data_IF_018780699750
#
_entry.id   IF_018780699750
#
_cell.length_a   1.000
_cell.length_b   1.000
_cell.length_c   1.000
_cell.angle_alpha   90.00
_cell.angle_beta   90.00
_cell.angle_gamma   90.00
#
_symmetry.space_group_name_H-M   'P 1'
#
loop_
_entity.id
_entity.type
_entity.pdbx_description
1 polymer ?
#
# COMPACT_ATOMS: atom_id res chain seq x y z
N UNK A 1 -14.27 -16.65 1.19
CA UNK A 1 -13.16 -16.13 0.50
C UNK A 1 -13.47 -14.75 -0.64
N UNK A 2 -12.96 -13.95 -0.30
CA UNK A 2 -13.01 -12.18 -1.04
C UNK A 2 -11.58 -13.16 -2.58
N UNK A 3 -12.51 -12.63 -3.47
CA UNK A 3 -11.93 -12.95 -4.75
C UNK A 3 -10.86 -12.12 -4.99
N UNK A 4 -11.11 -10.87 -4.60
CA UNK A 4 -9.76 -9.94 -5.02
C UNK A 4 -8.17 -10.04 -3.63
N UNK A 5 -8.56 -10.49 -2.68
CA UNK A 5 -7.69 -10.76 -1.51
C UNK A 5 -7.14 -11.84 -2.09
N UNK A 6 -8.16 -13.06 -3.36
CA UNK A 6 -7.12 -14.21 -3.18
C UNK A 6 -6.22 -13.65 -4.68
N UNK A 7 -6.76 -13.30 -5.36
CA UNK A 7 -6.32 -12.57 -7.03
C UNK A 7 -4.74 -12.09 -6.15
N UNK A 8 -5.04 -11.10 -5.48
CA UNK A 8 -3.92 -10.12 -4.65
C UNK A 8 -2.92 -11.38 -3.91
N UNK A 9 -3.11 -12.29 -3.42
CA UNK A 9 -2.19 -13.43 -2.79
C UNK A 9 -1.35 -14.12 -3.79
N UNK A 10 -2.00 -14.46 -5.08
CA UNK A 10 -1.36 -14.80 -6.32
C UNK A 10 -0.52 -13.73 -6.72
N UNK A 11 -0.83 -12.80 -6.65
CA UNK A 11 -0.02 -11.66 -7.74
C UNK A 11 1.02 -11.16 -6.44
N UNK A 12 0.75 -11.62 -5.37
CA UNK A 12 2.32 -11.39 -4.36
C UNK A 12 3.23 -13.02 -4.60
N UNK A 13 2.54 -13.89 -4.61
CA UNK A 13 3.27 -15.28 -5.02
C UNK A 13 4.10 -15.26 -6.39
N UNK A 14 3.33 -14.39 -7.79
CA UNK A 14 3.98 -14.06 -8.71
C UNK A 14 5.38 -13.22 -8.71
N UNK A 15 5.01 -12.20 -7.75
CA UNK A 15 6.29 -11.63 -7.38
C UNK A 15 7.22 -12.29 -6.74
N UNK A 16 7.00 -13.03 -5.53
CA UNK A 16 8.01 -13.89 -5.03
C UNK A 16 8.90 -15.03 -5.81
N UNK A 17 7.70 -15.43 -6.91
CA UNK A 17 8.65 -16.14 -7.90
C UNK A 17 9.68 -15.62 -8.74
N UNK A 18 9.27 -14.10 -9.08
CA UNK A 18 10.11 -13.74 -10.10
C UNK A 18 9.48 -13.19 -11.27
N UNK A 19 8.21 -13.00 -11.47
CA UNK A 19 7.14 -12.99 -12.13
C UNK A 19 6.43 -11.93 -12.02
N UNK A 20 6.80 -10.84 -12.91
CA UNK A 20 6.69 -9.65 -12.78
C UNK A 20 5.27 -9.56 -13.51
N UNK A 21 5.27 -9.73 -14.44
CA UNK A 21 4.06 -9.11 -15.59
C UNK A 21 3.00 -10.08 -15.24
N UNK A 22 3.33 -11.44 -14.64
CA UNK A 22 1.94 -12.53 -14.05
C UNK A 22 1.48 -11.61 -13.18
N UNK A 23 2.06 -11.03 -12.26
CA UNK A 23 1.78 -10.28 -10.72
C UNK A 23 0.92 -8.91 -11.29
N UNK A 24 1.34 -8.28 -12.02
CA UNK A 24 0.67 -7.21 -12.81
C UNK A 24 -0.46 -7.14 -13.35
N UNK A 25 -0.82 -8.55 -14.23
CA UNK A 25 -1.96 -8.93 -14.78
C UNK A 25 -3.30 -9.10 -14.04
N UNK A 26 -2.64 -10.19 -12.10
CA UNK A 26 -3.13 -10.31 -11.61
C UNK A 26 -3.93 -9.29 -10.70
N UNK A 27 -2.98 -8.60 -10.56
CA UNK A 27 -3.27 -7.05 -9.50
C UNK A 27 -4.22 -6.38 -10.25
N UNK A 28 -4.20 -6.54 -11.94
CA UNK A 28 -5.20 -5.43 -12.88
C UNK A 28 -6.37 -6.38 -12.96
N UNK A 29 -6.57 -7.64 -12.81
CA UNK A 29 -7.64 -8.64 -13.35
C UNK A 29 -8.46 -8.06 -11.53
N UNK A 30 -7.59 -8.16 -10.58
CA UNK A 30 -8.48 -7.82 -8.74
C UNK A 30 -8.96 -6.53 -8.81
N UNK A 31 -8.32 -5.36 -10.18
CA UNK A 31 -9.02 -4.22 -9.92
C UNK A 31 -10.15 -3.98 -11.06
N UNK A 32 -9.80 -4.62 -12.17
CA UNK A 32 -11.05 -4.89 -13.18
C UNK A 32 -12.71 -5.66 -12.43
N UNK A 33 -12.14 -6.19 -11.77
CA UNK A 33 -13.10 -7.27 -11.18
C UNK A 33 -13.67 -6.81 -9.50
N UNK A 34 -13.44 -6.03 -8.84
CA UNK A 34 -13.56 -5.18 -7.70
C UNK A 34 -15.11 -4.91 -7.67
N UNK A 35 -15.89 -4.96 -7.02
CA UNK A 35 -17.60 -4.65 -6.58
C UNK A 35 -18.06 -3.62 -5.62
N UNK A 36 -16.48 -3.80 -4.97
CA UNK A 36 -16.60 -2.25 -3.27
C UNK A 36 -15.47 -1.34 -3.21
N UNK A 37 -15.68 -0.60 -2.73
CA UNK A 37 -14.28 0.16 -2.42
C UNK A 37 -13.68 -0.21 -1.39
N UNK A 38 -13.69 -1.74 -1.19
CA UNK A 38 -12.39 -2.10 0.27
C UNK A 38 -11.40 -2.82 -0.63
N UNK A 39 -12.57 -3.47 -1.92
CA UNK A 39 -12.02 -4.47 -3.12
C UNK A 39 -10.86 -3.82 -3.67
N UNK A 40 -11.32 -2.61 -4.58
CA UNK A 40 -11.21 -1.58 -5.10
C UNK A 40 -10.18 -1.32 -4.58
N UNK A 41 -9.52 -0.85 -3.04
CA UNK A 41 -8.83 -0.10 -2.41
C UNK A 41 -7.15 -1.33 -2.12
N UNK A 42 -7.85 -2.37 -2.01
CA UNK A 42 -6.94 -3.63 -2.23
C UNK A 42 -6.11 -3.54 -3.28
N UNK A 43 -6.97 -3.99 -4.70
CA UNK A 43 -6.14 -4.29 -5.90
C UNK A 43 -5.32 -2.79 -6.19
N UNK A 44 -5.76 -1.92 -5.93
CA UNK A 44 -5.43 -0.79 -6.20
C UNK A 44 -3.51 -0.43 -5.75
N UNK A 45 -3.85 -0.93 -4.08
CA UNK A 45 -2.38 -0.68 -3.12
C UNK A 45 -1.87 -1.79 -4.36
N UNK A 46 -2.03 -2.90 -4.73
CA UNK A 46 -1.05 -4.02 -5.21
C UNK A 46 0.02 -2.99 -6.17
N UNK A 47 -1.41 -3.13 -7.32
CA UNK A 47 -1.21 -2.24 -8.63
C UNK A 47 -0.21 -1.25 -8.85
N UNK A 48 0.04 -0.36 -7.70
CA UNK A 48 0.87 0.80 -7.41
C UNK A 48 2.15 0.16 -7.63
N UNK A 49 2.73 -1.03 -7.31
CA UNK A 49 3.88 -1.23 -6.82
C UNK A 49 4.27 -1.87 -8.39
N UNK A 50 3.86 -1.96 -9.27
CA UNK A 50 3.96 -2.37 -10.85
C UNK A 50 3.55 -1.06 -11.94
N UNK A 51 4.03 0.01 -11.69
CA UNK A 51 3.87 1.24 -12.22
C UNK A 51 5.10 1.30 -12.81
N UNK A 52 5.33 2.31 -14.27
CA UNK A 52 6.41 2.23 -14.80
C UNK A 52 6.76 4.02 -14.25
N UNK A 53 6.33 4.32 -14.10
CA UNK A 53 6.73 5.91 -13.39
C UNK A 53 6.54 5.97 -11.67
N UNK A 54 7.14 6.33 -10.81
CA UNK A 54 6.72 7.25 -9.58
C UNK A 54 5.97 7.72 -9.37
N UNK A 55 5.25 8.73 -10.43
CA UNK A 55 3.98 9.25 -10.04
C UNK A 55 3.07 8.59 -10.44
N UNK A 56 2.89 7.31 -11.30
CA UNK A 56 1.90 6.38 -11.43
C UNK A 56 1.68 5.36 -10.66
N UNK A 57 3.04 5.37 -9.57
CA UNK A 57 3.07 4.73 -8.04
C UNK A 57 2.24 5.79 -7.28
N UNK A 58 2.43 6.85 -7.15
CA UNK A 58 1.76 7.70 -5.86
C UNK A 58 -0.02 8.12 -6.35
N UNK A 59 0.00 7.98 -7.73
CA UNK A 59 -1.58 8.16 -8.04
C UNK A 59 -2.47 6.98 -7.70
N UNK A 60 -1.71 5.50 -7.84
CA UNK A 60 -2.72 4.48 -7.69
C UNK A 60 -2.48 4.28 -6.15
N UNK A 61 -1.67 5.08 -5.06
CA UNK A 61 -1.42 4.74 -4.09
C UNK A 61 -2.65 5.58 -3.34
N UNK A 62 -2.87 6.75 -4.18
CA UNK A 62 -3.46 7.53 -3.38
C UNK A 62 -4.99 7.23 -4.02
N UNK A 63 -5.25 6.88 -4.98
CA UNK A 63 -6.59 6.00 -5.22
C UNK A 63 -6.67 4.84 -4.22
N UNK A 64 -5.74 3.77 -4.00
CA UNK A 64 -6.40 2.98 -2.85
C UNK A 64 -6.66 3.70 -1.65
N UNK A 65 -6.03 4.81 -0.94
CA UNK A 65 -6.00 5.77 0.55
C UNK A 65 -7.63 6.34 -0.08
N UNK A 66 -7.80 6.62 -1.15
CA UNK A 66 -9.41 7.53 -1.38
C UNK A 66 -10.28 6.18 -1.24
N UNK A 67 -10.05 5.05 -2.08
CA UNK A 67 -10.60 4.36 -1.69
C UNK A 67 -11.45 3.34 -0.34
N UNK A 68 -10.44 3.35 0.59
CA UNK A 68 -10.26 3.08 1.92
C UNK A 68 -10.72 3.63 2.16
N UNK A 69 -11.15 5.16 1.90
CA UNK A 69 -11.58 6.06 3.23
C UNK A 69 -13.27 6.21 2.55
N UNK A 70 -13.44 5.99 1.41
CA UNK A 70 -14.78 5.54 0.92
C UNK A 70 -15.60 4.61 1.71
N UNK A 71 -15.09 3.30 2.24
CA UNK A 71 -15.49 2.42 2.79
C UNK A 71 -16.21 2.87 4.24
N UNK A 72 -15.24 3.34 5.06
CA UNK A 72 -15.56 4.20 6.31
C UNK A 72 -15.99 3.32 7.41
N UNK A 73 -15.66 2.01 7.40
CA UNK A 73 -16.03 0.81 8.57
C UNK A 73 -14.59 0.23 8.62
N UNK A 74 -14.77 -0.68 9.71
CA UNK A 74 -13.99 -1.47 10.61
C UNK A 74 -12.80 -2.23 9.34
N UNK A 75 -13.36 -2.32 8.25
CA UNK A 75 -12.54 -3.51 7.17
C UNK A 75 -11.05 -2.86 6.59
N UNK A 76 -11.05 -1.82 7.11
CA UNK A 76 -9.79 -1.26 6.29
C UNK A 76 -9.14 -0.66 7.59
N UNK A 77 -9.73 -0.56 9.01
CA UNK A 77 -8.70 -0.40 9.84
C UNK A 77 -7.06 -0.77 10.16
N UNK A 78 -7.57 -2.04 9.31
CA UNK A 78 -6.02 -2.95 9.38
C UNK A 78 -5.30 -2.28 8.44
N UNK A 79 -5.60 -1.92 7.42
CA UNK A 79 -5.50 -1.62 6.16
C UNK A 79 -3.91 -0.29 6.13
N UNK A 80 -5.03 0.92 6.58
CA UNK A 80 -4.61 2.33 6.60
C UNK A 80 -3.00 2.20 7.10
N UNK A 81 -2.24 1.56 7.96
CA UNK A 81 -0.66 1.59 8.29
C UNK A 81 -0.26 1.46 6.98
N UNK A 82 -0.07 0.14 6.43
CA UNK A 82 0.16 0.00 4.70
C UNK A 82 -0.06 1.15 3.70
N UNK A 83 -1.10 1.69 4.02
CA UNK A 83 -1.33 2.43 2.92
C UNK A 83 -0.52 3.89 2.75
N UNK A 84 -0.87 4.31 4.48
CA UNK A 84 0.28 5.57 4.66
C UNK A 84 1.47 5.47 4.54
N UNK A 85 2.25 4.32 4.66
CA UNK A 85 3.27 3.88 4.49
C UNK A 85 3.63 3.86 3.47
N UNK A 86 3.13 2.95 2.05
CA UNK A 86 3.34 3.49 0.86
C UNK A 86 3.02 5.00 0.12
N UNK A 87 1.98 5.47 0.47
CA UNK A 87 1.98 7.33 0.25
C UNK A 87 3.67 7.85 0.68
N UNK A 88 3.80 7.82 1.98
CA UNK A 88 5.20 8.35 2.53
C UNK A 88 6.36 8.10 1.66
N UNK A 89 6.47 6.36 1.01
CA UNK A 89 7.24 6.03 0.32
C UNK A 89 7.63 6.65 -1.18
N UNK A 90 5.63 6.81 -1.82
CA UNK A 90 5.52 7.03 -3.04
C UNK A 90 6.28 8.73 -3.02
N UNK A 91 6.08 9.62 -2.25
CA UNK A 91 6.35 11.00 -2.42
C UNK A 91 7.74 11.38 -1.50
N UNK A 92 7.90 9.96 -0.47
CA UNK A 92 10.10 9.96 -0.48
C UNK A 92 10.54 10.37 -1.69
N UNK A 93 10.57 9.39 -2.78
CA UNK A 93 10.84 8.71 -4.83
C UNK A 93 10.70 9.81 -5.36
N UNK A 94 10.00 10.67 -4.92
CA UNK A 94 9.28 11.92 -5.66
C UNK A 94 10.22 13.01 -5.01
N UNK A 95 10.71 13.00 -3.82
CA UNK A 95 11.50 14.32 -3.13
C UNK A 95 10.33 15.17 -2.54
N UNK A 96 9.34 15.00 -2.50
CA UNK A 96 8.71 15.59 -1.52
C UNK A 96 8.52 15.12 -0.04
N UNK A 97 9.92 15.44 0.92
CA UNK A 97 9.77 15.04 1.71
C UNK A 97 8.92 15.33 2.96
N UNK A 98 8.30 16.53 2.89
CA UNK A 98 7.46 17.99 3.24
C UNK A 98 6.00 16.35 3.80
N UNK A 99 5.05 15.95 2.40
CA UNK A 99 4.51 14.74 2.50
C UNK A 99 5.06 13.72 2.64
N UNK A 100 5.96 13.10 2.36
CA UNK A 100 6.62 11.50 3.11
C UNK A 100 6.88 12.12 4.15
N UNK A 101 7.11 12.94 5.06
CA UNK A 101 7.33 12.76 6.65
C UNK A 101 5.59 12.97 7.17
N UNK A 102 4.88 13.73 6.98
CA UNK A 102 3.26 13.15 6.98
C UNK A 102 2.46 12.18 7.03
N UNK A 103 2.61 11.58 5.72
CA UNK A 103 2.61 10.24 5.74
C UNK A 103 2.91 9.04 6.76
N UNK A 104 4.20 9.68 6.72
CA UNK A 104 5.18 8.49 7.65
C UNK A 104 4.68 8.23 9.18
N UNK A 105 4.43 9.52 9.50
CA UNK A 105 3.41 9.81 10.94
C UNK A 105 2.33 9.22 11.30
N UNK A 106 1.37 9.90 9.83
CA UNK A 106 0.04 9.01 9.92
C UNK A 106 0.41 7.54 10.17
N UNK A 107 1.41 6.85 9.19
CA UNK A 107 1.09 5.40 9.53
C UNK A 107 1.83 4.94 11.09
N UNK A 108 2.58 5.38 11.30
CA UNK A 108 3.42 5.30 12.81
C UNK A 108 2.03 5.49 13.83
N UNK A 109 0.84 6.63 14.15
CA UNK A 109 -0.16 6.42 14.96
C UNK A 109 -1.06 5.63 14.50
N UNK A 110 -1.22 5.00 13.66
CA UNK A 110 -1.95 3.94 13.27
C UNK A 110 -1.40 2.22 13.66
N UNK A 111 -0.61 2.38 13.82
CA UNK A 111 0.32 1.05 14.00
C UNK A 111 -0.02 -0.25 15.19
N UNK A 112 -0.85 0.37 16.00
CA UNK A 112 -1.86 -0.02 17.29
C UNK A 112 -2.81 -1.33 16.46
N UNK A 113 -3.19 -1.25 15.64
CA UNK A 113 -4.40 -1.88 15.16
C UNK A 113 -3.63 -3.23 14.30
N UNK A 114 -2.77 -3.33 13.92
CA UNK A 114 -1.70 -4.51 13.59
C UNK A 114 -1.73 -5.43 14.28
N UNK A 115 -1.76 -6.52 13.98
CA UNK A 115 -1.13 -7.55 14.45
C UNK A 115 0.60 -8.11 15.36
N UNK A 116 1.00 -8.84 15.76
CA UNK A 116 2.74 -9.20 16.42
C UNK A 116 2.63 -10.18 15.16
N UNK A 117 2.10 -10.63 14.34
CA UNK A 117 2.77 -11.03 13.29
C UNK A 117 3.12 -11.24 11.78
N UNK A 118 3.95 -11.52 11.34
CA UNK A 118 4.78 -11.44 10.41
C UNK A 118 4.34 -10.28 9.62
N UNK A 119 3.17 -9.78 9.08
CA UNK A 119 2.78 -8.64 8.27
C UNK A 119 3.11 -7.10 9.24
N UNK A 120 2.70 -7.20 10.32
CA UNK A 120 2.57 -6.27 11.26
C UNK A 120 3.97 -5.67 11.71
N UNK A 121 4.45 -6.27 11.46
CA UNK A 121 6.51 -6.69 11.70
C UNK A 121 6.56 -5.72 10.53
N UNK A 122 6.41 -6.82 9.48
CA UNK A 122 6.84 -5.81 8.11
C UNK A 122 6.72 -4.27 7.89
N UNK A 123 5.44 -3.94 8.29
CA UNK A 123 4.99 -2.46 8.14
C UNK A 123 5.60 -1.54 9.28
N UNK A 124 5.61 -2.36 10.35
CA UNK A 124 6.28 -1.52 11.42
C UNK A 124 7.57 -0.84 10.75
N UNK A 125 8.24 -1.96 10.36
CA UNK A 125 9.86 -1.47 10.43
C UNK A 125 9.67 -0.64 9.07
N UNK A 126 8.99 -0.78 8.13
CA UNK A 126 9.26 0.27 6.86
C UNK A 126 8.75 1.48 7.26
N UNK A 127 7.54 1.61 8.48
CA UNK A 127 7.30 2.89 8.90
C UNK A 127 9.11 3.77 9.04
N UNK A 128 9.23 2.60 9.94
CA UNK A 128 10.58 3.04 11.15
C UNK A 128 11.90 3.60 10.42
N UNK A 129 11.95 3.22 9.24
CA UNK A 129 13.14 2.78 8.44
C UNK A 129 13.30 4.04 7.51
N UNK A 130 11.40 4.56 6.93
CA UNK A 130 11.32 5.53 5.80
C UNK A 130 11.74 7.08 7.08
N UNK A 131 11.22 6.98 8.05
CA UNK A 131 11.46 8.27 9.05
C UNK A 131 12.62 8.45 9.28
N UNK A 132 13.95 7.42 9.50
CA UNK A 132 14.78 7.76 9.69
C UNK A 132 15.48 8.31 8.81
N UNK A 133 15.68 7.49 7.44
CA UNK A 133 16.06 8.23 6.06
C UNK A 133 15.36 9.93 5.73
N UNK A 134 14.26 10.05 6.50
CA UNK A 134 14.08 11.27 5.91
C UNK A 134 14.45 12.46 7.01
N UNK A 135 14.77 11.93 8.57
CA UNK A 135 16.02 12.11 9.74
C UNK A 135 17.30 12.69 9.22
N UNK A 136 17.66 11.56 8.44
CA UNK A 136 19.20 11.63 7.66
C UNK A 136 19.43 12.62 6.67
N UNK A 137 18.71 13.72 6.00
CA UNK A 137 18.36 13.94 4.44
C UNK A 137 17.74 15.50 5.80
N UNK A 138 17.96 15.78 6.85
CA UNK A 138 17.60 17.30 7.26
C UNK A 138 18.88 17.33 7.95
#
# INVERSE_FOLDING_TARGET
ENPIVKLCAQGMQAEFDGKPDVARALFTQAWDTAQDDYEASIAAHFLARHQETPEDALRWNQESLARAEAVADERVDSFYPSLYLNLGHSYEVLGNLKEASKYYDLAAAKTEVLDEDRYGGIVRQGIAAGKARLAATG
#
